data_IF_164959842879
#
_entry.id   IF_164959842879
#
_cell.length_a   1.000
_cell.length_b   1.000
_cell.length_c   1.000
_cell.angle_alpha   90.00
_cell.angle_beta   90.00
_cell.angle_gamma   90.00
#
_symmetry.space_group_name_H-M   'P 1'
#
loop_
_entity.id
_entity.type
_entity.pdbx_description
1 polymer ?
#
# COMPACT_ATOMS: atom_id res chain seq x y z
N UNK A 1 0.00 -20.61 5.61
CA UNK A 1 0.93 -20.13 4.41
C UNK A 1 1.05 -19.13 3.93
N UNK A 2 0.27 -18.70 2.76
CA UNK A 2 -0.15 -17.74 2.08
C UNK A 2 -0.23 -16.61 3.32
N UNK A 3 -1.16 -15.96 4.69
CA UNK A 3 -0.98 -15.54 5.33
C UNK A 3 0.36 -14.92 5.95
N UNK A 4 1.01 -16.25 6.61
CA UNK A 4 2.49 -16.62 6.95
C UNK A 4 3.41 -15.43 6.11
N UNK A 5 3.47 -15.31 5.07
CA UNK A 5 4.16 -15.07 3.88
C UNK A 5 3.61 -13.41 3.64
N UNK A 6 2.66 -12.90 3.83
CA UNK A 6 1.80 -11.44 3.88
C UNK A 6 2.50 -10.97 5.02
N UNK A 7 1.93 -11.62 6.54
CA UNK A 7 2.75 -10.77 7.06
C UNK A 7 4.18 -10.83 7.30
N UNK A 8 4.91 -11.29 6.92
CA UNK A 8 6.17 -11.90 6.41
C UNK A 8 6.55 -10.28 5.56
N UNK A 9 6.10 -9.93 5.01
CA UNK A 9 6.04 -9.13 3.87
C UNK A 9 5.82 -7.30 4.39
N UNK A 10 4.90 -7.63 4.76
CA UNK A 10 4.23 -6.38 5.61
C UNK A 10 5.19 -5.76 6.53
N UNK A 11 5.85 -6.71 7.48
CA UNK A 11 6.57 -6.54 8.39
C UNK A 11 8.23 -5.43 7.48
N UNK A 12 8.39 -6.40 6.31
CA UNK A 12 9.57 -5.77 5.57
C UNK A 12 9.02 -4.77 4.86
N UNK A 13 8.12 -4.08 4.39
CA UNK A 13 7.42 -2.82 4.20
C UNK A 13 7.69 -1.93 5.66
N UNK A 14 7.47 -2.26 6.38
CA UNK A 14 7.44 -1.16 7.75
C UNK A 14 8.41 -0.96 7.84
N UNK A 15 9.12 -2.03 7.85
CA UNK A 15 10.57 -1.68 8.46
C UNK A 15 11.34 -0.58 7.44
N UNK A 16 11.59 -0.51 6.04
CA UNK A 16 11.78 -0.14 4.75
C UNK A 16 11.30 1.54 5.27
N UNK A 17 10.09 1.61 5.48
CA UNK A 17 9.55 3.25 5.56
C UNK A 17 10.23 4.00 6.67
N UNK A 18 11.08 3.41 8.12
CA UNK A 18 11.29 3.67 8.78
C UNK A 18 12.87 5.04 8.48
N UNK A 19 13.08 4.65 7.42
CA UNK A 19 14.78 5.27 7.03
C UNK A 19 14.12 6.63 5.77
N UNK A 20 12.69 7.15 5.89
CA UNK A 20 11.91 7.50 4.61
C UNK A 20 10.99 8.80 5.56
N UNK A 21 11.61 10.18 5.27
CA UNK A 21 11.46 11.33 6.09
C UNK A 21 9.81 11.78 4.85
N UNK A 22 8.74 12.01 5.99
CA UNK A 22 7.58 12.22 5.19
C UNK A 22 7.79 13.55 4.32
N UNK A 23 8.79 14.51 4.38
CA UNK A 23 9.19 15.00 2.93
C UNK A 23 9.59 14.37 1.79
N UNK A 24 10.05 13.38 1.99
CA UNK A 24 10.56 12.69 0.56
C UNK A 24 9.73 11.71 0.07
N UNK A 25 8.64 11.65 0.77
CA UNK A 25 8.11 10.20 0.64
C UNK A 25 7.22 10.22 -0.93
N UNK A 26 7.02 11.36 -1.31
CA UNK A 26 6.02 11.75 -2.77
C UNK A 26 7.35 12.54 -3.65
N UNK A 27 8.21 12.07 -2.80
CA UNK A 27 9.36 12.71 -4.23
C UNK A 27 10.31 12.02 -4.67
N UNK A 28 10.71 12.16 -6.16
CA UNK A 28 11.45 11.25 -6.68
C UNK A 28 13.30 11.16 -6.07
N UNK A 29 13.60 9.77 -6.50
CA UNK A 29 15.13 9.79 -5.62
C UNK A 29 15.75 10.77 -7.03
N UNK A 30 17.14 11.42 -6.21
CA UNK A 30 17.56 12.18 -6.82
C UNK A 30 19.29 11.40 -6.23
N UNK A 31 19.93 11.49 -7.47
CA UNK A 31 21.78 10.71 -7.25
C UNK A 31 22.21 12.08 -7.90
N UNK A 32 22.97 12.79 -6.80
CA UNK A 32 24.40 14.05 -7.34
C UNK A 32 22.58 14.86 -8.11
N UNK A 33 22.93 15.20 -9.19
CA UNK A 33 22.35 16.28 -10.18
C UNK A 33 21.42 15.66 -10.65
N UNK A 34 21.35 14.59 -10.96
CA UNK A 34 20.34 13.40 -11.71
C UNK A 34 18.94 13.17 -10.73
N UNK A 35 17.61 13.56 -11.47
CA UNK A 35 16.42 12.50 -10.84
C UNK A 35 16.48 11.34 -11.28
N UNK A 36 15.49 10.62 -10.63
CA UNK A 36 15.64 9.04 -10.94
C UNK A 36 13.99 9.59 -11.49
N UNK A 37 13.66 9.63 -12.49
CA UNK A 37 11.78 9.07 -12.34
C UNK A 37 11.56 7.93 -12.32
N UNK A 38 11.54 7.50 -11.40
CA UNK A 38 10.89 6.20 -10.90
C UNK A 38 9.53 6.38 -10.13
N UNK A 39 9.28 5.21 -9.43
CA UNK A 39 8.04 5.08 -8.42
C UNK A 39 8.24 5.47 -7.35
N UNK A 40 8.03 6.28 -6.52
CA UNK A 40 7.92 7.55 -5.36
C UNK A 40 7.67 6.12 -4.21
N UNK A 41 7.84 6.39 -3.11
CA UNK A 41 7.43 5.92 -1.59
C UNK A 41 5.64 5.92 -1.99
N UNK A 42 5.15 7.06 -1.77
CA UNK A 42 3.45 7.36 -2.05
C UNK A 42 3.15 6.50 -2.67
N UNK A 43 3.73 6.62 -3.82
CA UNK A 43 3.07 5.74 -5.13
C UNK A 43 3.17 4.53 -4.84
N UNK A 44 4.38 3.40 -4.44
CA UNK A 44 4.38 2.23 -4.30
C UNK A 44 3.48 1.62 -3.20
N UNK A 45 3.35 2.37 -2.27
CA UNK A 45 2.61 2.36 -1.06
C UNK A 45 1.14 2.08 -1.47
N UNK A 46 1.06 3.40 -1.81
CA UNK A 46 -0.60 3.90 -2.23
C UNK A 46 -1.39 2.61 -3.09
N UNK A 47 -0.40 2.29 -3.87
CA UNK A 47 -0.72 1.08 -5.11
C UNK A 47 -1.16 -0.09 -4.29
N UNK A 48 -0.20 -0.81 -3.69
CA UNK A 48 -0.02 -1.99 -2.85
C UNK A 48 -1.05 -1.61 -2.44
N UNK A 49 -1.75 -0.48 -1.33
CA UNK A 49 -2.89 -0.64 -0.39
C UNK A 49 -4.05 -1.17 -1.21
N UNK A 50 -4.62 -0.96 -2.46
CA UNK A 50 -5.41 -1.28 -3.07
C UNK A 50 -6.02 -2.77 -3.42
N UNK A 51 -4.91 -3.47 -3.45
CA UNK A 51 -5.06 -4.97 -3.34
C UNK A 51 -5.78 -5.62 -1.82
N UNK A 52 -5.54 -4.83 -1.02
CA UNK A 52 -6.11 -5.50 0.03
C UNK A 52 -7.80 -5.97 0.12
N UNK A 53 -8.59 -4.83 -0.39
CA UNK A 53 -9.73 -5.08 -0.46
C UNK A 53 -10.43 -6.10 -1.11
N UNK A 54 -9.28 -6.20 -2.67
CA UNK A 54 -9.52 -7.32 -3.48
C UNK A 54 -9.51 -8.48 -2.76
N UNK A 55 -8.21 -8.34 -2.30
CA UNK A 55 -8.02 -10.02 -1.18
C UNK A 55 -8.77 -10.67 -0.50
N UNK A 56 -9.97 -9.43 0.23
CA UNK A 56 -10.72 -9.98 1.27
C UNK A 56 -11.85 -10.25 0.35
N UNK A 57 -11.85 -9.56 -0.65
CA UNK A 57 -13.79 -9.90 -1.55
C UNK A 57 -13.48 -10.80 -2.10
N UNK A 58 -12.13 -11.77 -2.63
CA UNK A 58 -12.12 -12.76 -3.27
C UNK A 58 -11.91 -14.07 -2.37
N UNK A 59 -11.57 -13.62 -1.03
CA UNK A 59 -12.21 -14.58 -0.08
C UNK A 59 -13.88 -14.90 0.08
N UNK A 60 -14.38 -14.25 0.05
CA UNK A 60 -16.09 -13.90 0.06
C UNK A 60 -16.66 -13.07 1.17
N UNK A 61 -15.58 -12.29 2.27
CA UNK A 61 -15.82 -11.60 2.96
C UNK A 61 -16.26 -9.78 2.48
N UNK A 62 -16.47 -9.46 3.19
CA UNK A 62 -17.37 -7.94 3.08
C UNK A 62 -16.03 -7.19 3.38
N UNK A 63 -15.86 -6.75 2.03
CA UNK A 63 -14.62 -5.69 2.05
C UNK A 63 -14.85 -4.14 1.91
N UNK A 64 -15.84 -3.71 1.96
CA UNK A 64 -16.94 -2.65 2.11
C UNK A 64 -16.02 -1.35 3.05
N UNK A 65 -15.56 -2.18 4.31
CA UNK A 65 -15.13 -1.30 4.88
C UNK A 65 -13.57 -0.77 4.29
N UNK A 66 -12.91 -1.81 3.60
CA UNK A 66 -11.57 -1.29 3.13
C UNK A 66 -11.61 -1.20 1.44
N UNK A 67 -12.37 -0.90 0.67
CA UNK A 67 -12.88 -0.52 -0.39
C UNK A 67 -12.37 1.19 -0.07
N UNK A 68 -10.91 1.29 -1.02
CA UNK A 68 -10.57 2.69 -1.57
C UNK A 68 -11.58 3.83 -2.11
N UNK A 69 -11.79 4.92 -2.30
CA UNK A 69 -12.36 5.82 -2.59
C UNK A 69 -12.14 6.04 -4.07
N UNK A 70 -12.94 6.29 -5.11
CA UNK A 70 -12.48 6.21 -5.93
C UNK A 70 -11.62 6.65 -6.95
N UNK A 71 -11.06 8.17 -6.25
CA UNK A 71 -10.16 9.04 -6.02
C UNK A 71 -8.72 8.53 -5.90
N UNK A 72 -9.10 8.01 -4.61
CA UNK A 72 -7.86 7.03 -3.89
C UNK A 72 -7.14 6.38 -5.10
N UNK A 73 -8.27 5.11 -5.42
CA UNK A 73 -7.71 4.28 -6.68
C UNK A 73 -7.08 4.73 -8.23
N UNK A 74 -8.13 6.05 -8.42
CA UNK A 74 -7.16 6.63 -10.03
C UNK A 74 -5.78 6.93 -9.73
N UNK A 75 -5.91 7.88 -8.07
CA UNK A 75 -4.07 8.47 -7.90
C UNK A 75 -3.27 6.96 -8.18
N UNK A 76 -3.46 5.76 -7.50
CA UNK A 76 -2.33 4.95 -7.13
C UNK A 76 -2.82 3.43 -8.31
N UNK A 77 -3.45 3.91 -9.32
CA UNK A 77 -3.67 2.69 -9.99
C UNK A 77 -2.99 2.17 -10.78
N UNK A 78 -2.79 0.81 -11.13
CA UNK A 78 -1.45 0.64 -12.37
C UNK A 78 -1.46 1.19 -13.80
N UNK A 79 -2.69 2.38 -13.89
CA UNK A 79 -2.40 2.88 -15.31
C UNK A 79 -2.43 4.53 -14.81
N UNK A 80 -1.98 4.70 -13.82
CA UNK A 80 -1.64 6.03 -13.09
C UNK A 80 -0.41 6.43 -13.23
N UNK A 81 0.34 7.20 -13.58
CA UNK A 81 1.28 8.04 -14.13
C UNK A 81 1.84 8.43 -12.65
N UNK A 82 3.17 7.81 -11.90
CA UNK A 82 3.53 8.68 -10.92
C UNK A 82 4.41 9.76 -10.90
N UNK A 83 3.95 10.84 -10.27
CA UNK A 83 4.74 12.18 -10.38
C UNK A 83 5.17 12.98 -9.18
N UNK A 84 6.09 13.62 -9.32
CA UNK A 84 7.01 14.04 -8.47
C UNK A 84 5.77 15.37 -7.54
N UNK A 85 5.84 15.30 -6.34
CA UNK A 85 4.94 15.82 -5.38
C UNK A 85 5.61 17.11 -4.60
N UNK A 86 6.35 17.56 -5.00
CA UNK A 86 7.16 18.80 -4.13
C UNK A 86 6.49 19.46 -3.29
N UNK A 87 5.21 20.27 -3.53
CA UNK A 87 4.04 20.33 -2.45
C UNK A 87 3.44 19.96 -1.61
N UNK A 88 3.43 18.55 -1.52
CA UNK A 88 1.96 17.53 -0.98
C UNK A 88 1.21 17.93 -1.19
N UNK A 89 1.00 18.32 -2.89
CA UNK A 89 -0.39 18.49 -3.00
C UNK A 89 -1.27 17.24 -3.85
N UNK A 90 -0.54 16.73 -4.14
CA UNK A 90 -1.37 15.35 -5.06
C UNK A 90 -1.49 14.25 -4.76
N UNK A 91 -0.60 13.75 -3.48
CA UNK A 91 -0.70 12.60 -3.29
C UNK A 91 -1.34 12.48 -1.87
N UNK A 92 -1.59 11.62 -0.93
CA UNK A 92 -2.14 11.96 0.49
C UNK A 92 -1.04 11.99 1.69
N UNK A 93 -0.74 12.32 2.21
CA UNK A 93 -0.07 12.52 3.56
C UNK A 93 0.51 11.20 3.59
N UNK A 94 2.12 11.04 4.13
CA UNK A 94 2.66 9.65 4.41
C UNK A 94 1.82 8.70 5.22
N UNK A 95 1.14 9.40 6.51
CA UNK A 95 0.43 9.02 7.48
C UNK A 95 -0.16 8.17 7.04
N UNK A 96 -1.25 9.04 6.14
CA UNK A 96 -2.85 8.35 5.38
C UNK A 96 -2.27 7.18 4.42
N UNK A 97 -1.69 7.10 3.74
CA UNK A 97 -1.17 5.87 3.09
C UNK A 97 -0.77 5.27 3.67
N UNK A 98 -0.02 5.28 4.43
CA UNK A 98 0.59 4.08 5.39
C UNK A 98 -0.21 3.09 6.39
N UNK A 99 -1.44 4.43 6.90
CA UNK A 99 -2.53 3.64 7.64
C UNK A 99 -3.36 3.08 6.62
N UNK A 100 -3.61 3.71 5.66
CA UNK A 100 -4.50 2.78 4.94
C UNK A 100 -3.97 1.21 4.44
N UNK A 101 -2.89 1.12 3.87
CA UNK A 101 -1.67 -0.03 3.73
C UNK A 101 -2.07 -0.86 5.00
N UNK A 102 -1.51 -0.44 5.98
CA UNK A 102 -1.31 -1.45 6.92
C UNK A 102 -2.25 -2.03 7.71
N UNK A 103 -3.46 -1.07 8.06
CA UNK A 103 -4.84 -1.47 8.07
C UNK A 103 -5.10 -2.33 7.10
N UNK A 104 -5.22 -1.98 6.14
CA UNK A 104 -6.02 -2.60 5.25
C UNK A 104 -5.34 -3.95 5.30
N UNK A 105 -4.18 -4.17 4.97
CA UNK A 105 -3.41 -5.67 4.79
C UNK A 105 -3.79 -6.26 6.13
N UNK A 106 -3.62 -5.75 7.33
CA UNK A 106 -3.65 -6.67 8.78
C UNK A 106 -5.07 -7.25 8.69
N UNK A 107 -6.29 -6.82 8.17
CA UNK A 107 -7.90 -6.99 7.68
C UNK A 107 -7.30 -8.59 6.67
N UNK A 108 -6.81 -7.94 5.71
CA UNK A 108 -6.87 -9.19 4.50
C UNK A 108 -6.51 -10.01 4.71
N UNK A 109 -4.91 -10.07 6.30
CA UNK A 109 -4.13 -11.62 6.43
C UNK A 109 -5.32 -12.23 7.36
N UNK A 110 -6.13 -11.32 8.01
CA UNK A 110 -7.05 -12.08 9.30
C UNK A 110 -7.58 -12.92 8.35
N UNK A 111 -8.25 -12.35 7.59
CA UNK A 111 -9.35 -13.18 6.23
C UNK A 111 -8.55 -14.45 5.85
N UNK A 112 -6.90 -14.22 5.47
CA UNK A 112 -6.40 -15.24 5.01
C UNK A 112 -6.15 -16.64 6.13
N UNK A 113 -5.98 -16.01 7.27
CA UNK A 113 -5.77 -17.25 8.29
C UNK A 113 -6.80 -17.81 8.34
N UNK A 114 -8.45 -16.98 8.56
CA UNK A 114 -9.88 -17.63 8.48
C UNK A 114 -9.73 -18.61 7.79
N UNK A 115 -9.52 -18.33 6.25
CA UNK A 115 -9.49 -19.45 4.82
C UNK A 115 -8.58 -20.29 5.20
N UNK A 116 -7.43 -20.12 5.31
CA UNK A 116 -6.40 -20.88 5.54
C UNK A 116 -7.09 -22.54 6.80
N UNK A 117 -7.30 -21.87 8.02
CA UNK A 117 -7.56 -22.66 9.01
C UNK A 117 -8.94 -23.76 8.43
N UNK A 118 -10.11 -22.68 7.64
CA UNK A 118 -11.36 -23.80 7.17
C UNK A 118 -10.82 -25.12 6.75
N UNK A 119 -9.96 -24.85 5.37
CA UNK A 119 -9.94 -25.88 4.48
C UNK A 119 -8.57 -26.51 4.97
N UNK A 120 -7.93 -26.31 5.97
CA UNK A 120 -7.00 -27.22 6.92
C UNK A 120 -7.85 -28.42 8.11
N UNK A 121 -9.14 -27.53 8.61
CA UNK A 121 -9.88 -28.30 9.11
C UNK A 121 -10.97 -29.57 8.46
#
# INVERSE_FOLDING_TARGET
>A
MIAASAKLGLGYAERLLKDIPAEKYARFAQVQDTVIESNHPAFIYGHLGLYASRIIAELGCDASAYTPSADYEKTFSKDAVCVDDPDNSIYPAMDEVNKHLFTNYQAAIAALEQAEDEVFQ
#
